data_IF_033653257801
#
_entry.id   IF_033653257801
#
_cell.length_a   1.000
_cell.length_b   1.000
_cell.length_c   1.000
_cell.angle_alpha   90.00
_cell.angle_beta   90.00
_cell.angle_gamma   90.00
#
_symmetry.space_group_name_H-M   'P 1'
#
loop_
_entity.id
_entity.type
_entity.pdbx_description
1 polymer ?
#
# COMPACT_ATOMS: atom_id res chain seq x y z
N UNK A 1 -23.04 70.08 19.31
CA UNK A 1 -24.22 69.85 18.80
C UNK A 1 -24.33 69.00 17.58
N UNK A 2 -23.48 68.21 17.20
CA UNK A 2 -24.19 67.05 17.49
C UNK A 2 -25.50 66.59 16.60
N UNK A 3 -24.90 65.24 15.64
CA UNK A 3 -24.04 63.83 16.05
C UNK A 3 -23.91 63.63 14.62
N UNK A 4 -22.78 62.51 14.52
CA UNK A 4 -22.88 61.35 13.71
C UNK A 4 -22.83 60.43 14.16
N UNK A 5 -23.33 59.42 13.28
CA UNK A 5 -24.33 58.51 13.97
C UNK A 5 -24.10 57.80 12.90
N UNK A 6 -23.06 56.90 12.44
CA UNK A 6 -22.73 55.22 11.93
C UNK A 6 -22.55 54.47 12.76
N UNK A 7 -23.00 53.47 12.44
CA UNK A 7 -22.78 51.94 13.18
C UNK A 7 -24.09 51.55 14.00
N UNK A 8 -24.42 50.33 14.15
CA UNK A 8 -23.82 48.72 13.85
C UNK A 8 -25.01 47.63 13.10
N UNK A 9 -25.32 47.39 12.06
CA UNK A 9 -25.91 45.97 11.97
C UNK A 9 -25.48 44.91 12.77
N UNK A 10 -25.45 44.45 13.46
CA UNK A 10 -24.52 43.21 14.05
C UNK A 10 -25.35 41.64 13.22
N UNK A 11 -24.79 41.32 12.40
CA UNK A 11 -24.99 39.60 11.99
C UNK A 11 -24.24 39.34 12.89
N UNK A 12 -25.13 38.80 13.75
CA UNK A 12 -24.92 37.34 14.50
C UNK A 12 -24.42 36.38 14.09
N UNK A 13 -22.88 35.59 14.43
CA UNK A 13 -22.40 34.44 13.64
C UNK A 13 -23.39 33.00 13.56
N UNK A 14 -23.75 32.72 12.67
CA UNK A 14 -24.57 31.26 12.62
C UNK A 14 -22.91 30.39 13.32
N UNK A 15 -23.52 29.97 14.32
CA UNK A 15 -22.01 28.88 14.55
C UNK A 15 -22.46 27.54 13.73
N UNK A 16 -21.47 27.38 12.87
CA UNK A 16 -21.62 26.26 11.94
C UNK A 16 -20.82 25.04 13.34
N UNK A 17 -22.25 24.04 13.57
CA UNK A 17 -21.88 22.67 14.71
C UNK A 17 -20.86 22.03 14.20
N UNK A 18 -19.93 22.34 14.66
CA UNK A 18 -18.36 21.12 14.52
C UNK A 18 -19.12 19.64 14.64
N UNK A 19 -18.90 19.08 13.51
CA UNK A 19 -19.37 17.53 13.22
C UNK A 19 -19.07 16.81 14.24
N UNK A 20 -17.82 16.94 15.36
CA UNK A 20 -17.74 16.82 16.43
C UNK A 20 -19.23 16.55 17.43
N UNK A 21 -19.45 17.60 17.17
CA UNK A 21 -20.65 18.07 18.68
C UNK A 21 -22.04 17.04 17.82
N UNK A 22 -21.84 16.45 16.92
CA UNK A 22 -23.42 15.76 15.91
C UNK A 22 -23.11 14.39 15.98
N UNK A 23 -21.90 14.28 15.96
CA UNK A 23 -21.28 12.69 16.10
C UNK A 23 -21.49 12.11 17.43
N UNK A 24 -21.09 12.99 18.50
CA UNK A 24 -21.04 13.13 20.09
C UNK A 24 -22.75 13.42 20.82
N UNK A 25 -23.40 14.01 20.01
CA UNK A 25 -25.02 13.94 19.89
C UNK A 25 -25.39 12.65 19.48
N UNK A 26 -25.18 12.35 18.57
CA UNK A 26 -25.71 10.73 17.97
C UNK A 26 -25.39 9.76 18.35
N UNK A 27 -24.05 9.53 19.27
CA UNK A 27 -23.46 8.65 20.32
C UNK A 27 -24.47 8.45 21.45
N UNK A 28 -24.99 9.78 22.34
CA UNK A 28 -25.49 9.74 23.42
C UNK A 28 -27.20 9.90 23.23
N UNK A 29 -26.98 9.95 22.18
CA UNK A 29 -29.22 9.83 21.76
C UNK A 29 -29.21 8.13 21.60
N UNK A 30 -28.04 7.44 21.26
CA UNK A 30 -28.03 6.37 20.94
C UNK A 30 -27.66 5.21 22.39
N UNK A 31 -26.93 5.35 22.54
CA UNK A 31 -26.45 4.97 24.03
C UNK A 31 -27.14 5.29 24.91
N UNK A 32 -28.21 6.67 25.34
CA UNK A 32 -29.05 6.46 26.65
C UNK A 32 -30.37 5.61 26.87
N UNK A 33 -30.81 4.88 25.51
CA UNK A 33 -31.80 4.14 25.60
C UNK A 33 -31.28 2.62 26.00
N UNK A 34 -30.05 2.31 25.71
CA UNK A 34 -29.40 0.76 25.56
C UNK A 34 -28.60 0.96 27.06
N UNK A 35 -28.06 1.35 27.56
CA UNK A 35 -27.87 1.99 29.07
C UNK A 35 -28.83 1.66 29.83
N UNK A 36 -30.29 1.96 29.80
CA UNK A 36 -31.60 1.88 29.98
C UNK A 36 -32.04 -0.45 30.03
N UNK A 37 -31.55 -0.51 29.09
CA UNK A 37 -31.87 -1.89 28.93
C UNK A 37 -31.00 -2.80 29.51
N UNK A 38 -29.73 -2.72 30.46
CA UNK A 38 -28.80 -3.59 30.70
C UNK A 38 -27.84 -4.53 30.20
N UNK A 39 -27.50 -4.11 28.96
CA UNK A 39 -26.47 -4.97 28.00
C UNK A 39 -25.22 -4.03 28.06
N UNK A 40 -24.83 -3.42 28.60
CA UNK A 40 -23.45 -2.68 28.98
C UNK A 40 -22.01 -3.10 27.84
N UNK A 41 -22.15 -4.38 28.53
CA UNK A 41 -20.99 -5.32 27.48
C UNK A 41 -21.42 -5.61 26.02
N UNK A 42 -22.29 -5.90 26.02
CA UNK A 42 -22.51 -5.75 24.14
C UNK A 42 -22.71 -4.42 23.43
N UNK A 43 -23.27 -3.12 24.51
CA UNK A 43 -22.76 -1.91 23.78
C UNK A 43 -21.83 -1.36 23.97
N UNK A 44 -20.99 -1.40 24.99
CA UNK A 44 -19.43 -1.62 24.86
C UNK A 44 -18.48 -2.07 23.38
N UNK A 45 -18.85 -3.58 23.36
CA UNK A 45 -18.49 -4.12 22.50
C UNK A 45 -18.92 -3.52 20.79
N UNK A 46 -20.20 -3.35 21.07
CA UNK A 46 -20.65 -2.70 19.62
C UNK A 46 -20.53 -1.20 19.30
N UNK A 47 -19.92 -0.72 19.92
CA UNK A 47 -19.35 0.63 20.43
C UNK A 47 -17.82 0.77 19.86
N UNK A 48 -17.00 0.13 20.27
CA UNK A 48 -15.48 -0.40 19.82
C UNK A 48 -15.56 -1.02 18.47
N UNK A 49 -16.85 -1.87 18.11
CA UNK A 49 -16.33 -2.52 16.70
C UNK A 49 -16.30 -1.29 16.02
N UNK A 50 -17.93 -0.84 16.40
CA UNK A 50 -18.07 0.58 15.06
C UNK A 50 -17.28 1.73 14.89
N UNK A 51 -16.82 2.01 16.04
CA UNK A 51 -15.89 3.14 16.30
C UNK A 51 -14.28 2.74 15.87
N UNK A 52 -13.89 1.54 15.45
CA UNK A 52 -12.83 0.50 14.98
C UNK A 52 -13.19 0.91 13.08
N UNK A 53 -14.35 0.41 13.18
CA UNK A 53 -14.53 0.00 11.76
C UNK A 53 -14.99 1.70 10.62
N UNK A 54 -15.48 2.52 11.49
CA UNK A 54 -15.58 3.77 10.94
C UNK A 54 -14.54 4.28 10.99
N UNK A 55 -13.48 4.27 11.74
CA UNK A 55 -12.09 4.74 11.85
C UNK A 55 -11.36 4.31 10.33
N UNK A 56 -11.11 2.75 9.75
CA UNK A 56 -10.66 1.94 9.63
C UNK A 56 -11.43 2.45 8.56
N UNK A 57 -12.33 2.15 7.19
CA UNK A 57 -13.12 2.60 6.35
C UNK A 57 -12.52 3.82 5.99
N UNK A 58 -12.89 4.80 6.90
CA UNK A 58 -12.40 6.35 6.68
C UNK A 58 -11.17 6.55 6.29
N UNK A 59 -10.57 6.00 7.10
CA UNK A 59 -8.63 6.12 6.67
C UNK A 59 -8.33 5.22 5.62
N UNK A 60 -8.98 4.28 5.39
CA UNK A 60 -8.94 3.67 3.82
C UNK A 60 -9.50 4.42 2.61
N UNK A 61 -10.37 5.19 2.88
CA UNK A 61 -10.84 5.73 1.90
C UNK A 61 -9.67 7.08 1.67
N UNK A 62 -9.24 7.71 2.88
CA UNK A 62 -7.89 8.56 2.68
C UNK A 62 -6.84 8.19 1.88
N UNK A 63 -6.36 6.99 2.47
CA UNK A 63 -5.00 6.13 1.91
C UNK A 63 -5.61 5.93 0.31
N UNK A 64 -6.62 5.08 0.08
CA UNK A 64 -6.96 5.07 -1.01
C UNK A 64 -7.02 6.33 -1.88
N UNK A 65 -7.28 6.92 -1.62
CA UNK A 65 -7.52 8.77 -2.63
C UNK A 65 -5.67 8.90 -2.62
N UNK A 66 -5.23 9.03 -2.10
CA UNK A 66 -3.72 9.56 -2.11
C UNK A 66 -2.75 8.48 -2.77
N UNK A 67 -3.33 7.31 -2.69
CA UNK A 67 -2.57 6.17 -3.95
C UNK A 67 -3.77 6.17 -5.50
N UNK A 68 -4.63 7.08 -5.08
CA UNK A 68 -5.39 7.09 -6.74
C UNK A 68 -4.30 8.70 -7.74
N UNK A 69 -3.83 9.28 -6.96
CA UNK A 69 -2.91 10.36 -7.50
C UNK A 69 -1.68 10.02 -7.86
N UNK A 70 -1.18 9.02 -7.33
CA UNK A 70 0.26 8.46 -7.81
C UNK A 70 -0.04 7.86 -9.04
N UNK A 71 1.24 8.52 -10.10
CA UNK A 71 1.08 8.07 -11.21
C UNK A 71 2.92 8.75 -11.71
N UNK A 72 3.30 8.24 -12.76
CA UNK A 72 3.84 8.09 -13.63
C UNK A 72 3.94 9.16 -14.38
N UNK A 73 4.91 10.04 -14.23
CA UNK A 73 4.72 11.38 -14.81
C UNK A 73 4.63 12.52 -13.73
N UNK A 74 3.92 12.13 -12.66
CA UNK A 74 3.59 13.37 -11.34
C UNK A 74 4.72 14.09 -10.82
N UNK A 75 4.48 15.50 -10.45
CA UNK A 75 5.61 16.38 -10.17
C UNK A 75 5.78 15.32 -8.30
N UNK A 76 6.70 15.57 -7.95
CA UNK A 76 6.91 15.24 -6.74
C UNK A 76 6.66 16.09 -5.85
N UNK A 77 6.70 17.53 -6.02
CA UNK A 77 6.67 18.51 -4.75
C UNK A 77 4.86 18.91 -5.06
N UNK A 78 4.16 18.30 -5.78
CA UNK A 78 2.78 17.97 -5.67
C UNK A 78 2.27 17.10 -4.58
N UNK A 79 3.03 15.95 -4.82
CA UNK A 79 2.59 14.50 -4.33
C UNK A 79 3.01 14.88 -2.70
N UNK A 80 4.15 15.77 -2.60
CA UNK A 80 4.91 15.78 -1.05
C UNK A 80 4.05 17.04 -0.45
N UNK A 81 3.10 17.60 -1.29
CA UNK A 81 1.54 18.31 -0.45
C UNK A 81 0.49 17.37 0.11
N UNK A 82 0.79 16.17 0.07
CA UNK A 82 -0.42 15.49 1.00
C UNK A 82 0.17 13.86 1.39
N UNK A 83 1.72 13.67 0.60
CA UNK A 83 1.98 12.37 1.31
C UNK A 83 3.01 13.23 2.40
N UNK A 84 3.44 14.32 2.29
CA UNK A 84 4.51 14.72 3.39
C UNK A 84 6.01 14.28 3.22
N UNK A 85 6.79 14.47 3.94
CA UNK A 85 8.47 14.33 3.16
C UNK A 85 8.49 12.72 3.46
N UNK A 86 9.40 12.65 2.62
CA UNK A 86 9.95 10.57 2.09
C UNK A 86 10.65 10.52 3.48
N UNK A 87 10.18 9.68 4.27
CA UNK A 87 11.22 8.73 5.65
C UNK A 87 12.59 8.02 5.55
N UNK A 88 12.73 7.91 3.94
CA UNK A 88 13.70 6.97 3.68
C UNK A 88 14.06 7.78 1.76
N UNK A 89 15.27 8.31 1.51
CA UNK A 89 15.86 8.32 0.81
C UNK A 89 17.08 7.68 0.12
N UNK A 90 16.67 6.33 -0.92
CA UNK A 90 17.97 5.78 -1.65
C UNK A 90 18.46 6.46 -2.75
N UNK A 91 19.71 6.49 -3.13
CA UNK A 91 20.06 6.47 -4.03
C UNK A 91 19.85 5.18 -5.45
N UNK A 92 19.51 5.48 -6.53
CA UNK A 92 19.61 4.18 -7.42
C UNK A 92 20.69 4.18 -7.83
N UNK A 93 20.97 2.78 -7.73
CA UNK A 93 22.20 2.05 -8.67
C UNK A 93 22.15 1.35 -10.19
N UNK A 94 20.66 0.97 -10.34
CA UNK A 94 20.31 0.69 -11.86
C UNK A 94 19.58 1.68 -12.33
N UNK A 95 18.89 2.88 -11.57
CA UNK A 95 18.70 4.47 -12.61
C UNK A 95 19.93 5.45 -12.47
N UNK A 96 20.64 5.89 -13.10
CA UNK A 96 21.32 6.94 -13.22
C UNK A 96 20.78 8.15 -12.71
N UNK A 97 21.48 9.02 -11.86
CA UNK A 97 21.07 10.02 -11.45
C UNK A 97 19.65 9.99 -10.56
N UNK A 98 18.67 9.09 -10.46
CA UNK A 98 17.91 9.29 -10.02
C UNK A 98 17.51 8.82 -8.29
N UNK A 99 16.74 8.81 -7.72
CA UNK A 99 16.43 9.11 -6.27
C UNK A 99 15.26 8.12 -5.80
N UNK A 100 15.27 6.85 -5.25
CA UNK A 100 13.99 6.20 -4.72
C UNK A 100 13.57 7.30 -3.30
N UNK A 101 12.70 7.55 -3.08
CA UNK A 101 12.18 8.11 -2.00
C UNK A 101 10.64 7.19 -1.72
N UNK A 102 10.63 6.85 -0.24
CA UNK A 102 9.60 6.12 0.44
C UNK A 102 9.09 6.77 1.10
N UNK A 103 7.46 6.45 1.28
CA UNK A 103 6.59 7.61 1.90
C UNK A 103 5.83 5.87 3.07
N UNK A 104 6.22 6.29 4.12
CA UNK A 104 5.34 5.37 5.12
C UNK A 104 4.22 5.14 5.11
N UNK A 105 2.74 4.41 5.25
CA UNK A 105 2.01 4.82 5.98
C UNK A 105 1.65 3.69 6.91
N UNK A 106 0.23 3.87 7.63
CA UNK A 106 0.13 2.37 8.24
C UNK A 106 -0.32 1.04 7.73
N UNK A 107 -1.12 1.52 6.55
CA UNK A 107 -1.36 0.12 5.85
C UNK A 107 -0.65 -0.10 4.93
N UNK A 108 0.32 0.54 4.13
CA UNK A 108 0.75 0.57 2.72
C UNK A 108 2.41 1.17 3.01
N UNK A 109 3.80 0.69 2.45
CA UNK A 109 4.90 1.17 2.23
C UNK A 109 4.81 1.79 0.50
N UNK A 110 4.87 2.93 0.22
CA UNK A 110 4.99 3.94 -1.20
C UNK A 110 6.44 3.83 -1.55
N UNK A 111 6.70 3.32 -2.89
CA UNK A 111 8.24 3.53 -2.98
C UNK A 111 8.23 4.75 -4.16
N UNK A 112 8.73 5.90 -4.88
CA UNK A 112 8.96 6.62 -5.54
C UNK A 112 10.14 6.72 -6.28
N UNK A 113 10.18 6.25 -7.47
CA UNK A 113 11.60 6.76 -8.19
C UNK A 113 11.27 8.28 -9.01
N UNK A 114 12.42 9.32 -8.37
CA UNK A 114 12.58 10.26 -9.51
C UNK A 114 13.41 10.79 -9.53
N UNK A 115 13.36 11.25 -10.71
CA UNK A 115 14.16 11.70 -11.82
C UNK A 115 14.12 13.42 -11.75
N UNK A 116 14.84 14.44 -10.86
CA UNK A 116 14.25 15.90 -10.89
C UNK A 116 13.73 15.96 -9.80
N UNK A 117 12.07 16.58 -10.18
CA UNK A 117 10.68 16.27 -10.15
C UNK A 117 9.99 15.91 -10.42
N UNK A 118 10.29 14.88 -10.97
CA UNK A 118 9.04 13.54 -11.79
C UNK A 118 9.55 12.32 -11.67
N UNK A 119 8.42 11.87 -11.25
CA UNK A 119 7.92 10.74 -10.58
C UNK A 119 8.15 10.01 -12.41
N UNK A 120 9.33 8.49 -12.20
CA UNK A 120 10.17 8.35 -13.03
C UNK A 120 9.44 6.44 -13.17
N UNK A 121 9.15 5.97 -12.24
CA UNK A 121 8.40 4.65 -11.42
C UNK A 121 7.59 4.69 -9.63
N UNK A 122 6.56 3.85 -9.13
CA UNK A 122 6.32 3.81 -8.53
C UNK A 122 5.94 2.76 -7.80
N UNK A 123 6.21 1.69 -6.45
CA UNK A 123 5.74 1.15 -6.24
C UNK A 123 5.06 1.20 -4.91
N UNK A 124 4.19 -0.02 -4.48
CA UNK A 124 3.11 0.01 -3.21
C UNK A 124 2.92 -1.44 -3.04
N UNK A 125 3.50 -1.83 -1.50
CA UNK A 125 3.48 -2.36 -0.89
C UNK A 125 2.10 -2.32 0.29
N UNK A 126 1.35 -3.16 0.11
CA UNK A 126 0.33 -3.46 1.45
C UNK A 126 1.39 -4.21 2.78
N UNK A 127 0.77 -3.36 3.60
CA UNK A 127 0.96 -3.65 5.02
C UNK A 127 0.44 -4.30 5.61
N UNK A 128 -1.33 -4.00 5.57
CA UNK A 128 -2.11 -4.64 6.50
C UNK A 128 -2.82 -5.47 5.60
N UNK A 129 -3.93 -6.84 6.17
CA UNK A 129 -4.21 -7.74 5.21
C UNK A 129 -5.48 -7.06 4.52
N UNK A 130 -6.35 -5.53 5.65
CA UNK A 130 -7.41 -4.67 4.57
C UNK A 130 -7.17 -4.17 3.81
N UNK A 131 -5.61 -3.86 3.57
CA UNK A 131 -5.84 -2.90 2.34
C UNK A 131 -5.70 -3.67 1.20
N UNK A 132 -6.87 -3.31 0.11
CA UNK A 132 -7.38 -3.12 -1.24
C UNK A 132 -6.72 -2.17 -1.95
N UNK A 133 -5.78 -2.64 -2.69
CA UNK A 133 -5.35 -1.58 -3.95
C UNK A 133 -5.31 -2.32 -5.07
N UNK A 134 -6.43 -1.35 -6.41
CA UNK A 134 -6.50 -1.94 -7.07
C UNK A 134 -5.31 -1.70 -7.86
N UNK A 135 -4.75 -2.99 -8.62
CA UNK A 135 -3.41 -3.21 -9.41
C UNK A 135 -3.83 -2.04 -10.82
N UNK A 136 -2.70 -1.57 -11.06
CA UNK A 136 -2.88 -0.45 -12.04
C UNK A 136 -2.67 -1.40 -13.66
N UNK A 137 -3.34 -1.09 -14.71
CA UNK A 137 -3.51 -1.90 -15.48
C UNK A 137 -4.08 -3.35 -15.71
N UNK A 138 -5.10 -4.00 -14.18
CA UNK A 138 -5.49 -4.96 -14.53
C UNK A 138 -6.76 -5.08 -14.07
N UNK A 139 -7.53 -5.06 -14.77
CA UNK A 139 -9.12 -4.74 -14.95
C UNK A 139 -9.73 -5.80 -13.68
N UNK A 140 -10.14 -4.84 -12.67
CA UNK A 140 -10.70 -5.33 -11.28
C UNK A 140 -10.23 -5.94 -10.10
N UNK A 141 -8.90 -6.12 -10.65
CA UNK A 141 -7.99 -6.65 -9.61
C UNK A 141 -7.04 -5.96 -8.36
N UNK A 142 -7.45 -6.59 -7.60
CA UNK A 142 -6.36 -5.56 -6.70
C UNK A 142 -5.24 -6.26 -5.80
N UNK A 143 -4.43 -5.91 -5.13
CA UNK A 143 -3.39 -6.70 -4.34
C UNK A 143 -4.17 -7.48 -2.47
N UNK A 144 -3.56 -8.45 -2.45
CA UNK A 144 -4.14 -8.91 -1.54
C UNK A 144 -5.63 -10.21 -2.22
N UNK A 145 -5.81 -10.52 -3.07
CA UNK A 145 -7.50 -10.90 -3.59
C UNK A 145 -7.24 -11.97 -3.90
N UNK A 146 -6.03 -12.54 -4.73
CA UNK A 146 -6.34 -13.80 -5.45
C UNK A 146 -5.12 -14.15 -5.94
N UNK A 147 -4.48 -15.23 -6.10
CA UNK A 147 -2.75 -15.65 -6.36
C UNK A 147 -2.95 -15.14 -7.77
N UNK A 148 -1.27 -14.83 -8.20
CA UNK A 148 -0.39 -14.51 -9.34
C UNK A 148 -0.96 -15.14 -10.19
N UNK A 149 -0.75 -16.95 -10.15
CA UNK A 149 -1.77 -17.87 -11.46
C UNK A 149 -3.14 -17.22 -11.80
N UNK A 150 -4.12 -16.50 -11.13
CA UNK A 150 -5.39 -16.42 -11.18
C UNK A 150 -5.56 -14.77 -11.94
N UNK A 151 -4.51 -13.89 -11.34
CA UNK A 151 -4.20 -12.48 -11.84
C UNK A 151 -3.82 -12.63 -13.38
N UNK A 152 -2.81 -13.27 -13.99
CA UNK A 152 -2.48 -13.42 -14.99
C UNK A 152 -1.96 -14.59 -15.74
N UNK A 153 -1.60 -14.88 -17.15
CA UNK A 153 -0.85 -15.64 -17.45
C UNK A 153 1.09 -15.09 -17.49
N UNK A 154 2.04 -15.85 -16.96
CA UNK A 154 3.01 -15.91 -17.27
C UNK A 154 3.83 -15.47 -18.17
N UNK A 155 4.50 -14.28 -18.05
CA UNK A 155 5.27 -14.32 -19.30
C UNK A 155 6.83 -14.48 -19.73
N UNK A 156 7.23 -15.08 -19.20
CA UNK A 156 8.48 -15.70 -18.59
C UNK A 156 9.69 -14.68 -17.80
N UNK A 157 9.45 -13.15 -17.62
CA UNK A 157 10.43 -12.25 -16.90
C UNK A 157 10.27 -12.80 -15.51
N UNK A 158 11.29 -13.31 -14.61
CA UNK A 158 11.11 -13.03 -12.33
C UNK A 158 12.14 -13.07 -12.17
N UNK A 159 12.46 -12.18 -11.10
CA UNK A 159 13.64 -12.15 -10.30
C UNK A 159 12.92 -12.80 -9.00
N UNK A 160 14.21 -12.91 -8.10
CA UNK A 160 13.48 -13.33 -6.94
C UNK A 160 15.43 -12.97 -5.96
N UNK A 161 14.93 -12.75 -4.65
CA UNK A 161 16.54 -13.11 -3.69
C UNK A 161 15.29 -13.93 -2.11
N UNK A 162 16.65 -14.17 -1.50
CA UNK A 162 16.25 -15.16 -0.48
C UNK A 162 17.51 -14.44 0.79
N UNK A 163 18.85 -13.73 0.18
CA UNK A 163 20.16 -13.20 0.74
C UNK A 163 19.55 -12.21 2.11
N UNK A 164 19.07 -11.15 1.02
CA UNK A 164 19.32 -9.63 1.71
C UNK A 164 17.68 -9.20 2.32
N UNK A 165 16.98 -10.21 1.38
CA UNK A 165 15.64 -9.77 1.53
C UNK A 165 14.83 -11.32 0.50
N UNK A 166 13.65 -11.76 1.36
CA UNK A 166 13.03 -12.92 0.84
C UNK A 166 11.74 -12.18 -0.04
N UNK A 167 11.91 -12.36 -1.60
CA UNK A 167 11.07 -11.63 -2.30
C UNK A 167 10.75 -12.53 -3.45
N UNK A 168 9.94 -12.14 -4.47
CA UNK A 168 9.34 -12.78 -5.67
C UNK A 168 8.75 -11.34 -6.72
N UNK A 169 9.34 -11.58 -7.78
CA UNK A 169 8.30 -10.25 -8.71
C UNK A 169 8.68 -11.24 -9.87
N UNK A 170 7.47 -11.17 -10.62
CA UNK A 170 7.39 -11.21 -12.07
C UNK A 170 6.87 -10.34 -13.01
N UNK A 171 7.55 -10.10 -13.91
CA UNK A 171 6.94 -8.85 -14.90
C UNK A 171 6.40 -8.77 -15.90
N UNK A 172 5.59 -7.99 -16.36
CA UNK A 172 4.55 -8.20 -17.37
C UNK A 172 4.29 -7.12 -18.27
N UNK A 173 4.68 -6.87 -19.16
CA UNK A 173 4.28 -5.97 -19.88
C UNK A 173 3.28 -5.40 -20.77
N UNK A 174 2.70 -4.31 -20.50
CA UNK A 174 1.46 -4.04 -20.20
C UNK A 174 1.30 -3.40 -21.94
N UNK A 175 1.70 -3.76 -22.88
CA UNK A 175 1.36 -3.58 -24.40
C UNK A 175 0.79 -2.84 -24.74
N UNK A 176 -0.43 -2.88 -25.28
CA UNK A 176 -1.24 -1.55 -25.87
C UNK A 176 -1.57 -0.81 -25.07
N UNK A 177 -2.33 -1.29 -23.03
CA UNK A 177 -3.04 -0.76 -22.14
C UNK A 177 -2.25 0.64 -21.77
N UNK A 178 -0.92 0.29 -21.44
CA UNK A 178 -0.32 0.92 -21.23
C UNK A 178 1.40 0.80 -21.65
N UNK A 179 1.05 1.39 -23.21
CA UNK A 179 2.36 1.73 -23.74
C UNK A 179 3.98 2.13 -23.05
N UNK A 180 4.82 1.22 -23.41
CA UNK A 180 6.45 1.58 -22.68
C UNK A 180 6.56 1.73 -21.12
N UNK A 181 4.67 0.77 -20.89
CA UNK A 181 4.90 0.91 -18.73
C UNK A 181 5.57 -0.91 -18.88
N UNK A 182 5.79 -1.27 -17.82
CA UNK A 182 5.78 -2.75 -17.53
C UNK A 182 5.31 -2.30 -15.65
N UNK A 183 4.95 -3.57 -15.40
CA UNK A 183 4.36 -3.80 -14.33
C UNK A 183 4.87 -5.27 -13.72
N UNK A 184 5.38 -4.85 -12.85
CA UNK A 184 5.93 -6.01 -11.76
C UNK A 184 5.24 -5.81 -10.73
N UNK A 185 4.65 -7.73 -10.20
CA UNK A 185 3.61 -8.04 -9.19
C UNK A 185 4.48 -8.98 -8.91
N UNK A 186 4.12 -9.22 -7.18
CA UNK A 186 5.38 -9.94 -6.33
C UNK A 186 4.55 -10.51 -4.78
N UNK A 187 5.59 -10.78 -4.51
CA UNK A 187 5.39 -11.03 -3.00
C UNK A 187 6.53 -10.54 -2.12
N UNK A 188 6.70 -9.69 -1.16
CA UNK A 188 7.45 -9.18 -0.39
C UNK A 188 7.54 -9.87 1.27
N UNK A 189 8.20 -10.20 1.79
CA UNK A 189 8.42 -10.90 3.25
C UNK A 189 7.96 -9.75 4.31
N UNK A 190 8.14 -8.87 4.06
CA UNK A 190 7.72 -7.77 5.29
C UNK A 190 6.11 -6.97 4.51
N UNK A 191 5.81 -7.47 3.59
CA UNK A 191 4.13 -6.99 2.94
C UNK A 191 3.32 -7.76 3.56
N UNK A 192 2.12 -7.92 4.15
CA UNK A 192 1.05 -8.39 4.54
C UNK A 192 0.52 -9.50 3.81
N UNK A 193 0.00 -10.44 4.35
CA UNK A 193 -0.98 -11.23 3.49
C UNK A 193 -2.29 -11.43 4.08
N UNK A 194 -3.11 -11.77 2.88
CA UNK A 194 -4.85 -12.40 3.23
C UNK A 194 -4.92 -12.77 4.45
N UNK A 195 -5.93 -12.25 4.98
CA UNK A 195 -6.40 -12.80 6.30
C UNK A 195 -6.41 -14.71 6.61
N UNK A 196 -7.38 -14.76 5.48
CA UNK A 196 -7.55 -15.88 4.93
C UNK A 196 -6.31 -16.87 4.06
N UNK A 197 -4.82 -16.34 4.28
CA UNK A 197 -4.26 -17.19 3.54
C UNK A 197 -4.19 -18.62 3.60
N UNK A 198 -3.68 -19.50 2.76
CA UNK A 198 -3.85 -20.90 2.29
C UNK A 198 -2.45 -21.27 2.93
N UNK A 199 -1.82 -20.23 2.94
CA UNK A 199 -0.32 -20.53 3.77
C UNK A 199 0.41 -19.25 4.22
N UNK A 200 1.13 -19.74 4.97
CA UNK A 200 2.31 -18.40 6.00
C UNK A 200 3.56 -18.17 5.12
N UNK A 201 3.60 -16.72 5.58
CA UNK A 201 5.06 -16.31 5.01
C UNK A 201 6.09 -17.11 5.04
N UNK A 202 6.02 -18.70 5.88
CA UNK A 202 7.48 -19.36 5.88
C UNK A 202 7.24 -20.18 4.55
N UNK A 203 5.46 -20.63 4.49
CA UNK A 203 5.61 -21.73 3.19
C UNK A 203 5.83 -20.56 1.82
N UNK A 204 5.37 -19.48 1.97
CA UNK A 204 6.08 -18.97 0.65
C UNK A 204 7.71 -18.85 0.22
N UNK A 205 8.09 -18.53 1.61
CA UNK A 205 9.55 -17.89 1.89
C UNK A 205 10.13 -19.58 1.56
N UNK A 206 9.60 -20.73 1.82
CA UNK A 206 10.44 -22.18 1.78
C UNK A 206 10.24 -22.45 0.14
N UNK A 207 8.69 -22.24 -0.68
CA UNK A 207 8.88 -21.99 -2.22
C UNK A 207 9.74 -20.95 -3.06
N UNK A 208 10.27 -19.93 -2.54
CA UNK A 208 11.12 -19.12 -3.27
C UNK A 208 12.00 -19.25 -2.93
N UNK A 209 12.66 -20.16 -1.48
CA UNK A 209 13.86 -20.59 -1.97
C UNK A 209 14.09 -21.94 -2.37
N UNK A 210 13.18 -22.71 -2.79
CA UNK A 210 13.04 -23.84 -3.40
C UNK A 210 12.99 -23.44 -4.80
N UNK A 211 12.54 -22.37 -5.42
CA UNK A 211 12.72 -21.84 -7.02
C UNK A 211 14.41 -21.24 -6.91
N UNK A 212 14.79 -20.69 -6.55
CA UNK A 212 16.08 -20.08 -6.49
C UNK A 212 17.31 -21.28 -6.38
N UNK A 213 17.37 -22.15 -5.73
CA UNK A 213 17.83 -23.37 -5.88
C UNK A 213 17.71 -23.67 -7.39
N UNK A 214 16.46 -23.89 -7.94
CA UNK A 214 16.46 -24.43 -8.86
C UNK A 214 16.58 -23.79 -9.72
N UNK A 215 16.91 -21.82 -9.75
CA UNK A 215 17.44 -21.56 -10.55
C UNK A 215 18.68 -21.07 -10.90
N UNK A 216 19.19 -21.19 -9.57
CA UNK A 216 21.36 -21.39 -9.51
C UNK A 216 21.47 -22.64 -9.68
N UNK A 217 21.01 -24.09 -9.82
CA UNK A 217 20.94 -25.07 -10.24
C UNK A 217 20.82 -25.20 -11.77
N UNK A 218 20.77 -24.29 -12.52
CA UNK A 218 19.99 -24.32 -13.75
C UNK A 218 18.89 -25.74 -14.05
N UNK A 219 18.03 -26.28 -13.38
CA UNK A 219 17.03 -27.24 -13.25
C UNK A 219 16.05 -26.99 -14.13
N UNK A 220 16.07 -26.68 -15.49
CA UNK A 220 14.49 -26.22 -16.31
C UNK A 220 13.54 -26.91 -15.49
N UNK A 221 13.65 -28.01 -15.36
CA UNK A 221 12.56 -28.73 -14.94
C UNK A 221 11.66 -28.23 -13.60
N UNK A 222 12.85 -28.45 -12.66
CA UNK A 222 12.61 -28.21 -11.20
C UNK A 222 12.42 -26.71 -10.83
N UNK A 223 12.66 -26.18 -11.89
CA UNK A 223 12.58 -24.43 -12.38
C UNK A 223 11.02 -24.18 -12.61
N UNK A 224 10.57 -24.73 -13.71
CA UNK A 224 9.30 -24.62 -14.03
C UNK A 224 8.01 -25.12 -12.87
N UNK A 225 8.26 -26.43 -12.52
CA UNK A 225 7.73 -26.89 -10.98
C UNK A 225 7.26 -25.81 -10.56
N UNK A 226 8.86 -25.27 -9.45
CA UNK A 226 8.83 -24.91 -8.37
C UNK A 226 7.88 -23.36 -8.29
N UNK A 227 8.20 -23.19 -9.42
CA UNK A 227 7.36 -21.27 -10.44
C UNK A 227 6.00 -21.45 -10.44
N UNK A 228 5.55 -23.08 -11.01
CA UNK A 228 3.95 -23.24 -11.27
C UNK A 228 3.48 -23.17 -9.92
N UNK A 229 3.84 -23.81 -8.73
CA UNK A 229 4.05 -24.14 -7.44
C UNK A 229 3.56 -22.74 -6.70
N UNK A 230 4.71 -21.80 -6.67
CA UNK A 230 4.92 -20.59 -6.05
C UNK A 230 3.85 -19.77 -6.59
N UNK A 231 3.47 -19.74 -8.28
CA UNK A 231 2.37 -18.57 -8.40
C UNK A 231 1.19 -18.92 -8.49
N UNK A 232 0.91 -20.36 -7.67
CA UNK A 232 -0.44 -21.05 -7.36
C UNK A 232 -0.72 -20.51 -5.69
N UNK A 233 0.31 -20.38 -5.08
CA UNK A 233 0.05 -20.21 -3.77
C UNK A 233 0.18 -19.04 -3.33
N UNK A 234 0.98 -17.94 -3.97
CA UNK A 234 1.56 -16.56 -4.12
C UNK A 234 0.08 -15.67 -4.30
N UNK A 235 -0.28 -15.19 -3.12
CA UNK A 235 -0.88 -13.71 -3.55
C UNK A 235 -0.04 -12.48 -3.31
N UNK A 236 -0.14 -11.47 -4.31
CA UNK A 236 0.61 -10.88 -4.17
C UNK A 236 0.86 -9.84 -3.64
N UNK A 237 1.46 -9.22 -2.55
CA UNK A 237 1.09 -7.62 -1.91
C UNK A 237 2.03 -6.72 -2.17
N UNK A 238 2.01 -6.70 -3.24
CA UNK A 238 3.46 -5.89 -3.84
C UNK A 238 3.23 -5.47 -5.41
N UNK A 239 3.10 -4.05 -5.90
CA UNK A 239 3.60 -4.13 -7.20
C UNK A 239 4.50 -3.16 -7.29
N UNK A 240 4.57 -2.86 -8.54
CA UNK A 240 4.99 -1.95 -9.16
C UNK A 240 5.31 -1.39 -10.49
N UNK A 241 5.12 -0.09 -11.14
CA UNK A 241 4.91 0.08 -12.27
C UNK A 241 5.85 1.37 -12.86
N UNK A 242 5.76 1.02 -13.83
CA UNK A 242 7.14 2.44 -14.59
C UNK A 242 7.24 1.62 -16.14
N UNK A 243 8.53 2.93 -16.60
CA UNK A 243 9.40 2.13 -17.83
C UNK A 243 10.15 1.04 -17.62
N UNK A 244 10.49 0.73 -16.63
CA UNK A 244 11.77 -0.21 -16.13
C UNK A 244 11.23 -1.11 -15.93
N UNK A 245 12.43 -1.78 -15.91
CA UNK A 245 12.61 -3.69 -16.12
C UNK A 245 12.57 -4.03 -14.21
N UNK A 246 12.32 -5.36 -14.25
CA UNK A 246 12.45 -5.54 -13.17
C UNK A 246 13.56 -5.78 -12.20
N UNK A 247 14.90 -5.54 -12.78
CA UNK A 247 15.92 -5.03 -12.20
C UNK A 247 15.86 -3.59 -11.09
N UNK A 248 15.07 -2.63 -11.68
CA UNK A 248 14.72 -1.22 -10.97
C UNK A 248 13.76 -1.63 -10.37
N UNK A 249 12.82 -2.34 -10.47
CA UNK A 249 11.62 -2.91 -9.70
C UNK A 249 12.15 -3.22 -8.28
N UNK A 250 12.92 -4.61 -8.21
CA UNK A 250 13.85 -5.12 -7.45
C UNK A 250 14.55 -4.13 -6.52
N UNK A 251 15.21 -3.53 -6.99
CA UNK A 251 16.02 -2.34 -6.19
C UNK A 251 15.25 -1.35 -5.60
N UNK A 252 14.02 -0.86 -5.88
CA UNK A 252 13.04 -0.52 -5.29
C UNK A 252 12.92 -1.28 -3.98
N UNK A 253 13.08 -1.81 -3.38
CA UNK A 253 12.21 -3.03 -2.51
C UNK A 253 13.51 -2.73 -1.36
N UNK A 254 12.93 -2.45 -0.03
CA UNK A 254 13.81 -2.28 1.05
C UNK A 254 14.12 -3.84 1.73
N UNK A 255 15.85 -3.74 1.40
CA UNK A 255 16.28 -4.65 2.43
C UNK A 255 15.74 -5.24 3.72
N UNK A 256 16.16 -6.25 4.11
CA UNK A 256 15.32 -6.53 5.62
C UNK A 256 16.02 -5.39 6.85
N UNK A 257 17.20 -4.89 6.51
CA UNK A 257 17.99 -3.91 7.19
C UNK A 257 17.25 -2.42 7.22
N UNK A 258 17.09 -2.22 6.02
CA UNK A 258 16.16 -0.73 5.77
C UNK A 258 15.06 -0.65 6.24
N UNK A 259 14.62 -1.98 5.91
CA UNK A 259 13.31 -1.91 6.55
C UNK A 259 13.00 -1.75 7.73
N UNK A 260 13.74 -2.71 8.74
CA UNK A 260 13.74 -2.43 10.42
C UNK A 260 14.25 -1.04 10.43
N UNK A 261 15.76 -0.63 10.53
CA UNK A 261 16.24 0.77 10.14
C UNK A 261 15.08 1.56 10.41
N UNK A 262 14.32 1.68 9.40
CA UNK A 262 13.56 3.09 9.06
C UNK A 262 11.77 2.97 9.59
N UNK A 263 11.57 1.69 9.68
CA UNK A 263 10.10 0.98 9.76
C UNK A 263 9.65 0.30 10.74
N UNK A 264 10.74 -0.66 10.94
CA UNK A 264 10.06 -1.84 12.20
C UNK A 264 10.03 -0.67 13.83
N UNK A 265 9.48 -1.72 14.63
CA UNK A 265 9.05 -1.20 15.73
C UNK A 265 10.28 -0.98 16.61
N UNK A 266 11.10 -0.29 16.55
CA UNK A 266 11.94 0.45 17.78
C UNK A 266 11.03 0.87 18.81
N UNK A 267 11.13 -0.48 19.53
CA UNK A 267 11.04 -0.45 21.27
C UNK A 267 12.25 0.22 21.52
N UNK A 268 11.75 1.63 22.05
CA UNK A 268 12.48 2.26 23.16
C UNK A 268 11.68 3.15 24.04
#
# INVERSE_FOLDING_TARGET
>A
MDNISTNTASKQPVATESFWRKLARIIVTVSLPLIALGQWVDTRDLLVDSYNGFITHFTDKVELQQLNQVRVGANIDYLESFLGTPQLIKRSTTLAGQEFRYYHQNKYLLGLAVDGTRVSMYSVTALTPSLTVAIPFADDKSLLTQPLFQLEDFMGDFTLDTGNLTFFYEQLPLGKQGLFFKRQLGWVEYGAMPEQAAHSHQQITQQVTRLDKAYVLGDQQAMQAALTDLRRDTVPNTFAVGPYGIESAAEMLLTRYEYQAYFGDTGL
#
